data_IF_471448623994
#
_entry.id   IF_471448623994
#
_cell.length_a   1.000
_cell.length_b   1.000
_cell.length_c   1.000
_cell.angle_alpha   90.00
_cell.angle_beta   90.00
_cell.angle_gamma   90.00
#
_symmetry.space_group_name_H-M   'P 1'
#
loop_
_entity.id
_entity.type
_entity.pdbx_description
1 polymer ?
#
# COMPACT_ATOMS: atom_id res chain seq x y z
N UNK A 1 5.03 28.15 15.57
CA UNK A 1 4.09 26.91 14.21
C UNK A 1 3.03 27.29 13.91
N UNK A 2 2.77 27.34 12.91
CA UNK A 2 1.11 27.68 12.10
C UNK A 2 0.40 26.50 12.00
N UNK A 3 0.21 26.27 12.93
CA UNK A 3 -0.58 24.46 12.55
C UNK A 3 -1.72 24.91 11.34
N UNK A 4 -1.66 24.26 10.24
CA UNK A 4 -2.17 24.27 9.24
C UNK A 4 -3.19 23.51 9.59
N UNK A 5 -4.22 24.06 8.93
CA UNK A 5 -6.02 23.60 9.74
C UNK A 5 -6.15 23.10 8.64
N UNK A 6 -6.53 21.65 9.53
CA UNK A 6 -7.03 20.31 8.67
C UNK A 6 -8.12 20.66 7.71
N UNK A 7 -8.80 20.73 6.66
CA UNK A 7 -9.47 20.92 5.60
C UNK A 7 -10.04 19.44 5.88
N UNK A 8 -11.35 19.31 6.61
CA UNK A 8 -12.29 18.09 7.09
C UNK A 8 -12.59 18.15 5.60
N UNK A 9 -12.90 18.82 4.57
CA UNK A 9 -13.65 18.45 3.24
C UNK A 9 -12.73 17.62 2.48
N UNK A 10 -11.33 17.82 2.26
CA UNK A 10 -10.19 16.97 1.63
C UNK A 10 -9.88 15.95 2.22
N UNK A 11 -10.39 16.05 3.65
CA UNK A 11 -9.68 14.73 4.35
C UNK A 11 -10.97 13.39 4.08
N UNK A 12 -12.26 14.00 3.89
CA UNK A 12 -13.27 12.92 3.57
C UNK A 12 -13.55 12.44 2.04
N UNK A 13 -12.56 13.28 1.42
CA UNK A 13 -12.22 12.72 -0.08
C UNK A 13 -11.13 12.05 -0.33
N UNK A 14 -10.28 11.47 0.65
CA UNK A 14 -9.08 10.78 0.49
C UNK A 14 -8.68 9.87 1.58
N UNK A 15 -9.85 10.06 2.50
CA UNK A 15 -9.42 8.33 3.41
C UNK A 15 -10.36 7.43 3.07
N UNK A 16 -9.73 6.30 3.90
CA UNK A 16 -10.29 4.40 3.40
C UNK A 16 -9.84 4.37 2.18
N UNK A 17 -8.84 4.61 1.73
CA UNK A 17 -8.96 4.21 0.25
C UNK A 17 -8.37 2.53 0.07
N UNK A 18 -8.24 2.21 -1.17
CA UNK A 18 -8.04 0.86 -1.96
C UNK A 18 -6.79 0.71 -1.61
N UNK A 19 -6.31 1.07 -2.80
CA UNK A 19 -4.96 1.55 -3.03
C UNK A 19 -3.85 2.71 -2.45
N UNK A 20 -2.71 2.48 -2.10
CA UNK A 20 -1.93 3.63 -1.88
C UNK A 20 -0.74 3.45 -2.46
N UNK A 21 -0.72 4.80 -3.87
CA UNK A 21 0.74 4.74 -4.11
C UNK A 21 1.60 5.21 -3.56
N UNK A 22 2.60 4.78 -2.33
CA UNK A 22 3.23 4.71 -1.16
C UNK A 22 4.35 6.05 -1.79
N UNK A 23 4.70 7.13 -1.36
CA UNK A 23 5.11 8.68 -1.50
C UNK A 23 6.49 7.99 -1.17
N UNK A 24 7.49 8.61 -2.23
CA UNK A 24 8.82 8.05 -1.53
C UNK A 24 9.84 6.48 -1.49
N UNK A 25 8.46 5.86 -2.05
CA UNK A 25 8.93 4.54 -1.89
C UNK A 25 8.90 3.50 -0.60
N UNK A 26 8.09 4.15 0.04
CA UNK A 26 7.68 4.09 1.88
C UNK A 26 8.96 4.67 2.42
N UNK A 27 9.39 5.41 2.01
CA UNK A 27 10.33 5.97 3.15
C UNK A 27 9.70 6.47 4.29
N UNK A 28 10.99 6.74 5.09
CA UNK A 28 9.74 7.47 6.31
C UNK A 28 10.08 8.96 6.63
N UNK A 29 10.89 9.83 5.25
CA UNK A 29 10.85 11.31 4.78
C UNK A 29 9.26 11.03 4.12
N UNK A 30 9.21 10.01 3.51
CA UNK A 30 7.74 10.29 2.00
C UNK A 30 6.33 10.97 2.80
N UNK A 31 6.58 11.18 3.80
CA UNK A 31 5.13 11.98 4.50
C UNK A 31 5.55 13.24 5.71
N UNK A 32 5.97 12.24 6.72
CA UNK A 32 6.56 12.33 8.11
C UNK A 32 6.61 11.43 8.84
N UNK A 33 7.79 12.05 9.67
CA UNK A 33 7.77 11.08 10.35
C UNK A 33 7.85 9.54 10.93
N UNK A 34 7.07 9.87 11.35
CA UNK A 34 5.78 8.75 12.16
C UNK A 34 4.68 8.21 11.08
N UNK A 35 4.85 8.54 9.82
CA UNK A 35 3.75 8.04 8.86
C UNK A 35 2.55 8.41 9.00
N UNK A 36 2.13 9.62 9.95
CA UNK A 36 0.53 9.55 10.30
C UNK A 36 -0.67 9.71 9.74
N UNK A 37 -0.23 10.03 7.93
CA UNK A 37 -1.03 10.35 7.09
C UNK A 37 -1.66 8.56 6.99
N UNK A 38 -1.29 7.81 7.16
CA UNK A 38 -1.65 5.83 7.15
C UNK A 38 -2.67 5.83 7.84
N UNK A 39 -2.71 6.56 9.06
CA UNK A 39 -4.20 6.73 10.13
C UNK A 39 -5.75 7.13 9.09
N UNK A 40 -5.26 8.16 8.33
CA UNK A 40 -6.15 9.35 7.98
C UNK A 40 -6.54 8.54 6.61
N UNK A 41 -5.43 7.86 5.80
CA UNK A 41 -5.81 7.51 4.47
C UNK A 41 -6.15 6.02 4.59
N UNK A 42 -6.31 5.47 5.64
CA UNK A 42 -6.52 3.95 5.79
C UNK A 42 -6.44 3.26 4.97
N UNK A 43 -5.42 3.02 3.72
CA UNK A 43 -4.91 2.39 2.98
C UNK A 43 -5.35 0.77 3.10
N UNK A 44 -6.23 -0.45 1.99
CA UNK A 44 -5.98 -1.79 2.14
C UNK A 44 -5.10 -2.45 1.43
N UNK A 45 -4.35 -1.64 0.51
CA UNK A 45 -3.07 -1.96 0.29
C UNK A 45 -1.81 -0.59 -0.22
N UNK A 46 -0.71 -1.19 0.26
CA UNK A 46 0.44 0.17 -0.51
C UNK A 46 0.99 -0.61 -0.75
N UNK A 47 1.10 -0.11 -2.01
CA UNK A 47 2.19 -0.35 -3.37
C UNK A 47 3.43 0.67 -2.91
N UNK A 48 4.77 -0.04 -2.80
CA UNK A 48 5.91 0.68 -2.73
C UNK A 48 6.96 0.68 -3.77
N UNK A 49 7.50 1.74 -4.08
CA UNK A 49 8.22 1.60 -5.56
C UNK A 49 9.67 1.42 -5.62
N UNK A 50 10.60 1.19 -6.17
CA UNK A 50 11.87 0.61 -6.50
C UNK A 50 13.02 1.63 -5.68
N UNK A 51 13.44 0.90 -4.99
CA UNK A 51 14.72 1.40 -3.85
C UNK A 51 15.41 0.32 -3.84
N UNK A 52 16.60 0.28 -4.81
CA UNK A 52 17.59 -0.28 -4.78
C UNK A 52 18.56 -0.81 -3.24
N UNK A 53 19.00 0.35 -2.30
CA UNK A 53 19.40 0.56 -2.02
C UNK A 53 19.20 1.69 -0.57
N UNK A 54 17.89 1.21 -0.25
CA UNK A 54 17.69 2.01 1.10
C UNK A 54 17.46 1.57 2.85
N UNK A 55 18.74 2.02 3.47
CA UNK A 55 18.75 1.77 4.99
C UNK A 55 17.38 2.44 5.77
N UNK A 56 16.89 3.10 4.79
CA UNK A 56 15.62 4.27 5.06
C UNK A 56 13.67 3.48 5.00
N UNK A 57 13.89 2.24 4.80
CA UNK A 57 12.76 1.75 4.01
C UNK A 57 11.85 1.22 5.67
N UNK A 58 10.57 2.07 5.64
CA UNK A 58 10.10 2.35 7.05
C UNK A 58 8.80 1.26 6.42
N UNK A 59 9.13 -0.05 6.26
CA UNK A 59 8.18 -0.98 5.89
C UNK A 59 7.18 -1.57 7.49
N UNK A 60 7.79 -1.26 8.62
CA UNK A 60 7.15 -1.44 10.38
C UNK A 60 6.29 -0.33 10.26
N UNK A 61 6.04 0.80 9.42
CA UNK A 61 4.91 1.64 9.75
C UNK A 61 3.76 1.05 9.25
N UNK A 62 4.08 0.41 8.36
CA UNK A 62 2.87 -0.19 7.08
C UNK A 62 2.51 -1.96 7.88
N UNK A 63 3.44 -2.34 8.48
CA UNK A 63 3.03 -3.74 9.12
C UNK A 63 2.72 -3.36 10.74
N UNK A 64 2.90 -2.81 11.09
CA UNK A 64 1.95 -1.84 12.48
C UNK A 64 0.85 -1.94 12.42
N UNK A 65 0.80 -1.36 11.35
CA UNK A 65 -1.06 -1.16 11.53
C UNK A 65 -1.61 -2.27 10.62
N UNK A 66 -1.12 -3.46 10.34
CA UNK A 66 -1.88 -4.84 9.24
C UNK A 66 -1.84 -4.25 7.73
N UNK A 67 -1.24 -3.26 6.88
CA UNK A 67 -1.56 -2.80 5.69
C UNK A 67 -0.91 -3.36 5.08
N UNK A 68 -0.80 -4.71 3.92
CA UNK A 68 -0.43 -5.23 3.39
C UNK A 68 0.10 -4.60 2.40
N UNK A 69 1.57 -4.87 2.28
CA UNK A 69 2.81 -4.40 0.99
C UNK A 69 2.85 -4.73 -0.35
N UNK A 70 2.75 -4.54 -1.44
CA UNK A 70 3.20 -4.91 -2.28
C UNK A 70 4.48 -3.95 -3.28
N UNK A 71 5.83 -4.77 -3.67
CA UNK A 71 6.43 -3.90 -4.27
C UNK A 71 7.04 -4.17 -5.90
N UNK A 72 7.18 -3.07 -6.48
CA UNK A 72 7.91 -3.78 -7.80
C UNK A 72 9.19 -3.66 -7.85
N UNK A 73 10.14 -4.22 -6.71
CA UNK A 73 11.36 -4.98 -6.91
C UNK A 73 10.85 -6.57 -6.53
N UNK A 74 9.48 -6.34 -5.62
CA UNK A 74 9.08 -8.03 -6.27
C UNK A 74 8.58 -8.63 -7.47
N UNK A 75 8.01 -7.71 -8.03
CA UNK A 75 7.00 -7.93 -9.06
C UNK A 75 6.89 -7.36 -10.22
N UNK A 76 8.36 -6.03 -10.52
CA UNK A 76 8.26 -5.60 -12.14
C UNK A 76 6.96 -4.61 -12.00
N UNK A 77 6.48 -4.58 -12.55
CA UNK A 77 5.07 -3.63 -13.30
C UNK A 77 3.70 -4.72 -11.97
N UNK A 78 2.79 -3.71 -11.50
CA UNK A 78 1.80 -3.81 -11.16
C UNK A 78 0.58 -3.49 -11.88
N UNK A 79 -0.31 -3.91 -12.56
CA UNK A 79 -1.04 -3.62 -13.21
C UNK A 79 -2.56 -3.89 -12.19
N UNK A 80 -2.95 -2.64 -11.96
CA UNK A 80 -4.25 -3.15 -11.40
C UNK A 80 -5.65 -2.67 -12.05
N UNK A 81 -6.57 -3.54 -12.26
CA UNK A 81 -7.79 -4.00 -13.24
C UNK A 81 -9.09 -3.29 -12.29
N UNK A 82 -9.27 -1.94 -12.07
CA UNK A 82 -10.46 -1.99 -10.98
C UNK A 82 -11.93 -2.20 -11.97
N UNK A 83 -12.71 -3.02 -11.83
CA UNK A 83 -14.51 -3.58 -12.42
C UNK A 83 -14.73 -2.60 -11.61
N UNK A 84 -16.39 -2.91 -12.34
CA UNK A 84 -18.05 -1.94 -12.15
C UNK A 84 -18.10 -2.43 -11.02
N UNK A 85 -17.60 -3.54 -10.58
CA UNK A 85 -18.62 -4.26 -8.98
C UNK A 85 -17.71 -3.74 -8.21
N UNK A 86 -16.64 -2.86 -8.27
CA UNK A 86 -15.81 -2.22 -7.02
C UNK A 86 -14.73 -2.78 -6.98
N UNK A 87 -14.62 -4.31 -7.60
CA UNK A 87 -13.27 -5.16 -7.37
C UNK A 87 -12.01 -4.53 -7.87
N UNK A 88 -10.98 -5.23 -7.40
CA UNK A 88 -9.80 -4.89 -7.91
C UNK A 88 -8.79 -5.85 -7.93
N UNK A 89 -8.66 -6.40 -9.49
CA UNK A 89 -7.42 -7.89 -9.85
C UNK A 89 -6.11 -7.24 -9.96
N UNK A 90 -5.55 -7.79 -9.56
CA UNK A 90 -3.80 -7.21 -9.53
C UNK A 90 -3.35 -8.07 -10.29
N UNK A 91 -2.57 -7.75 -11.20
CA UNK A 91 -1.48 -8.89 -12.11
C UNK A 91 -0.23 -8.04 -11.83
N UNK A 92 0.45 -9.01 -12.12
CA UNK A 92 2.29 -8.82 -12.12
C UNK A 92 2.98 -9.36 -13.04
N UNK A 93 4.29 -8.79 -13.57
CA UNK A 93 5.01 -9.28 -14.89
C UNK A 93 6.24 -9.79 -14.59
N UNK A 94 6.23 -10.40 -13.13
CA UNK A 94 7.79 -11.23 -12.83
C UNK A 94 7.15 -12.17 -11.41
N UNK A 95 7.71 -12.93 -11.27
CA UNK A 95 7.20 -13.74 -10.23
C UNK A 95 5.67 -14.30 -9.93
N UNK A 96 5.32 -15.03 -9.38
CA UNK A 96 3.88 -15.91 -9.68
C UNK A 96 3.63 -15.33 -8.11
N UNK A 97 1.86 -15.27 -7.57
CA UNK A 97 1.45 -14.79 -6.83
C UNK A 97 1.86 -15.74 -5.51
N UNK A 98 1.82 -17.16 -6.23
CA UNK A 98 1.92 -18.59 -4.85
C UNK A 98 3.46 -18.52 -4.38
N UNK A 99 4.30 -17.84 -5.05
CA UNK A 99 6.02 -17.57 -4.58
C UNK A 99 6.21 -16.49 -3.94
N UNK A 100 4.89 -15.43 -4.46
CA UNK A 100 5.31 -14.16 -3.07
C UNK A 100 4.56 -14.67 -2.16
N UNK A 101 3.55 -14.96 -1.69
CA UNK A 101 2.93 -15.68 -1.07
C UNK A 101 3.41 -16.43 0.38
N UNK A 102 4.48 -17.04 -0.16
CA UNK A 102 5.10 -17.45 0.51
C UNK A 102 6.23 -17.18 1.49
N UNK A 103 6.14 -15.70 0.84
CA UNK A 103 7.51 -14.52 1.34
C UNK A 103 6.37 -13.68 2.25
N UNK A 104 5.03 -13.82 2.25
CA UNK A 104 4.40 -12.80 2.84
C UNK A 104 4.13 -13.47 4.13
N UNK A 105 3.09 -12.71 5.06
CA UNK A 105 2.35 -13.42 6.24
C UNK A 105 1.08 -13.93 6.01
N UNK A 106 1.24 -15.45 6.69
CA UNK A 106 0.05 -16.02 5.82
C UNK A 106 -1.62 -15.19 5.93
N UNK A 107 -1.92 -14.41 6.70
CA UNK A 107 -2.77 -13.53 6.80
C UNK A 107 -2.98 -12.28 5.07
N UNK A 108 -1.76 -12.32 4.64
CA UNK A 108 -1.87 -11.40 3.22
C UNK A 108 -2.80 -11.76 1.99
N UNK A 109 -2.81 -12.33 1.61
CA UNK A 109 -3.99 -13.05 1.01
C UNK A 109 -5.58 -12.80 1.01
N UNK A 110 -5.54 -13.46 2.48
CA UNK A 110 -6.82 -13.30 2.77
C UNK A 110 -7.11 -11.57 3.22
N UNK A 111 -6.58 -11.11 3.56
CA UNK A 111 -6.62 -9.56 4.24
C UNK A 111 -6.51 -8.60 2.55
N UNK A 112 -6.33 -8.76 1.20
CA UNK A 112 -6.76 -8.62 0.24
C UNK A 112 -8.11 -9.11 -0.56
N UNK A 113 -8.00 -10.33 -0.03
CA UNK A 113 -9.54 -10.71 -0.93
C UNK A 113 -11.02 -10.70 0.28
N UNK A 114 -10.48 -10.18 1.63
CA UNK A 114 -11.12 -9.90 2.29
C UNK A 114 -11.63 -7.79 1.75
N UNK A 115 -11.01 -7.87 1.07
CA UNK A 115 -10.45 -6.10 0.87
C UNK A 115 -11.12 -6.11 -0.70
N UNK A 116 -11.82 -7.33 -1.03
CA UNK A 116 -11.88 -6.81 -2.92
C UNK A 116 -10.94 -7.08 -3.72
N UNK A 117 -9.84 -7.15 -3.34
CA UNK A 117 -8.80 -7.39 -4.07
C UNK A 117 -8.17 -8.82 -4.13
N UNK A 118 -8.25 -8.77 -5.96
CA UNK A 118 -7.73 -10.23 -6.14
C UNK A 118 -6.37 -10.60 -6.89
N UNK A 119 -5.68 -11.51 -6.66
CA UNK A 119 -4.48 -11.85 -6.99
C UNK A 119 -4.78 -12.58 -8.35
N UNK A 120 -4.46 -11.99 -9.38
CA UNK A 120 -4.88 -13.00 -11.20
C UNK A 120 -3.41 -13.25 -12.24
#
# INVERSE_FOLDING_TARGET
>A
MSKCKEDGNLLNKIRDIDILLAPHHGRKTGGVDLNQYLNKLNPKLAILGNTEDSKYKNYSAFYNRGIPILTNNEVSDIIAIVKDDGNISLKITRNTWDKLIKTKNENWKDLLEKNKIYLN
#
